data_IF_409573210448
#
_entry.id   IF_409573210448
#
_cell.length_a   1.000
_cell.length_b   1.000
_cell.length_c   1.000
_cell.angle_alpha   90.00
_cell.angle_beta   90.00
_cell.angle_gamma   90.00
#
_symmetry.space_group_name_H-M   'P 1'
#
loop_
_entity.id
_entity.type
_entity.pdbx_description
1 polymer ?
#
# COMPACT_ATOMS: atom_id res chain seq x y z
N UNK A 1 10.39 -7.10 -35.05
CA UNK A 1 8.33 -7.31 -35.03
C UNK A 1 8.22 -5.68 -35.04
N UNK A 2 7.42 -4.91 -35.62
CA UNK A 2 7.66 -3.84 -35.98
C UNK A 2 6.34 -2.71 -34.82
N UNK A 3 6.59 -2.15 -34.24
CA UNK A 3 6.13 -1.14 -33.24
C UNK A 3 5.32 -0.37 -33.91
N UNK A 4 3.65 -0.53 -34.04
CA UNK A 4 2.65 0.11 -34.21
C UNK A 4 3.15 1.63 -34.01
N UNK A 5 3.07 2.59 -34.82
CA UNK A 5 2.73 4.19 -34.35
C UNK A 5 1.81 4.43 -33.80
N UNK A 6 1.54 4.79 -32.69
CA UNK A 6 0.13 5.23 -32.24
C UNK A 6 -0.06 6.46 -32.69
N UNK A 7 -0.94 6.60 -34.12
CA UNK A 7 -1.72 7.74 -34.81
C UNK A 7 -2.40 9.14 -33.79
N UNK A 8 -1.84 9.86 -33.43
CA UNK A 8 -1.91 10.87 -32.31
C UNK A 8 -3.16 12.03 -32.90
N UNK A 9 -4.41 12.26 -32.68
CA UNK A 9 -5.32 12.93 -33.77
C UNK A 9 -4.93 14.57 -33.65
N UNK A 10 -4.33 15.07 -32.10
CA UNK A 10 -4.21 15.96 -32.16
C UNK A 10 -2.76 16.48 -32.69
N UNK A 11 -1.82 15.65 -33.76
CA UNK A 11 -0.50 15.88 -33.99
C UNK A 11 -0.52 16.87 -34.98
N UNK A 12 -1.90 16.37 -36.14
CA UNK A 12 -2.45 16.99 -37.54
C UNK A 12 -2.67 18.44 -37.34
N UNK A 13 -3.00 18.97 -36.55
CA UNK A 13 -3.17 20.58 -36.30
C UNK A 13 -2.13 21.55 -36.08
N UNK A 14 -0.84 20.87 -36.01
CA UNK A 14 0.46 21.89 -36.16
C UNK A 14 1.57 20.69 -35.97
N UNK A 15 2.38 21.05 -37.22
CA UNK A 15 3.92 20.25 -37.33
C UNK A 15 4.53 20.72 -36.87
N UNK A 16 5.40 20.03 -36.00
CA UNK A 16 6.64 20.43 -35.54
C UNK A 16 8.18 19.88 -35.76
N UNK A 17 8.78 20.74 -36.42
CA UNK A 17 9.66 20.42 -37.36
C UNK A 17 10.79 19.70 -36.80
N UNK A 18 12.10 19.00 -36.36
CA UNK A 18 12.50 18.27 -35.49
C UNK A 18 13.77 18.08 -36.62
N UNK A 19 15.23 18.50 -36.40
CA UNK A 19 16.06 18.60 -36.89
C UNK A 19 17.39 17.54 -36.56
N UNK A 20 16.94 16.64 -34.80
CA UNK A 20 17.62 15.37 -35.27
C UNK A 20 18.09 14.81 -35.85
N UNK A 21 19.34 13.74 -36.20
CA UNK A 21 19.79 12.63 -36.84
C UNK A 21 19.51 11.43 -36.22
N UNK A 22 19.57 10.97 -34.90
CA UNK A 22 19.64 10.33 -33.62
C UNK A 22 18.11 10.35 -33.74
N UNK A 23 17.51 8.91 -34.24
CA UNK A 23 16.33 8.33 -33.88
C UNK A 23 16.01 7.81 -32.41
N UNK A 24 14.70 7.78 -31.98
CA UNK A 24 14.36 7.71 -30.57
C UNK A 24 14.40 6.11 -30.57
N UNK A 25 15.08 5.66 -29.88
CA UNK A 25 15.25 3.63 -30.23
C UNK A 25 13.87 3.20 -29.00
N UNK A 26 14.13 4.20 -27.93
CA UNK A 26 12.91 3.88 -26.80
C UNK A 26 11.86 4.74 -26.46
N UNK A 27 10.77 4.81 -26.33
CA UNK A 27 10.05 5.38 -25.82
C UNK A 27 10.22 6.11 -24.87
N UNK A 28 9.37 7.64 -24.06
CA UNK A 28 9.77 8.19 -23.03
C UNK A 28 9.36 7.29 -21.74
N UNK A 29 9.53 6.91 -20.85
CA UNK A 29 8.44 6.34 -19.82
C UNK A 29 8.15 7.04 -19.37
N UNK A 30 7.31 6.50 -18.01
CA UNK A 30 6.26 7.31 -17.09
C UNK A 30 7.05 8.27 -16.28
N UNK A 31 7.44 9.42 -16.27
CA UNK A 31 7.92 10.30 -15.47
C UNK A 31 7.86 10.31 -13.84
N UNK A 32 6.40 9.55 -13.65
CA UNK A 32 6.06 9.87 -12.20
C UNK A 32 6.21 8.30 -11.90
N UNK A 33 6.40 6.86 -13.05
CA UNK A 33 6.00 6.15 -12.72
C UNK A 33 7.23 5.49 -10.98
N UNK A 34 8.19 5.92 -11.07
CA UNK A 34 8.99 5.43 -9.47
C UNK A 34 8.18 5.80 -8.41
N UNK A 35 7.83 7.04 -8.09
CA UNK A 35 6.98 7.39 -6.96
C UNK A 35 5.43 6.62 -7.09
N UNK A 36 5.07 6.63 -8.23
CA UNK A 36 3.80 5.44 -8.12
C UNK A 36 3.99 4.03 -7.79
N UNK A 37 5.18 3.23 -8.63
CA UNK A 37 5.48 2.75 -8.04
C UNK A 37 6.00 1.88 -6.66
N UNK A 38 6.82 2.77 -6.02
CA UNK A 38 7.40 2.89 -4.68
C UNK A 38 5.95 2.11 -3.62
N UNK A 39 5.19 3.73 -3.77
CA UNK A 39 4.30 3.68 -2.82
C UNK A 39 2.87 2.13 -2.88
N UNK A 40 3.05 1.85 -4.49
CA UNK A 40 1.85 0.22 -4.68
C UNK A 40 2.80 -0.38 -4.04
N UNK A 41 4.32 -0.71 -4.05
CA UNK A 41 5.03 -1.69 -3.43
C UNK A 41 4.94 -1.88 -1.90
N UNK A 42 4.79 -0.74 -1.78
CA UNK A 42 4.84 -0.67 -0.32
C UNK A 42 3.06 -0.91 1.15
N UNK A 43 2.21 -0.43 -0.08
CA UNK A 43 0.53 -0.44 0.31
C UNK A 43 -0.02 -2.45 -0.41
N UNK A 44 0.41 -2.75 -1.45
CA UNK A 44 -0.12 -3.74 -1.65
C UNK A 44 0.34 -5.15 -1.83
N UNK A 45 -0.24 -6.06 -0.93
CA UNK A 45 0.69 -8.18 -1.71
C UNK A 45 0.15 -8.22 -2.37
N UNK A 46 0.41 -9.42 -3.44
CA UNK A 46 0.01 -9.81 -4.53
C UNK A 46 0.69 -11.17 -3.82
N UNK A 47 -0.33 -12.04 -3.64
CA UNK A 47 -0.50 -13.64 -3.46
C UNK A 47 -0.27 -14.24 -4.74
N UNK A 48 -0.32 -13.26 -5.82
CA UNK A 48 -0.70 -14.52 -7.36
C UNK A 48 0.24 -14.58 -7.73
N UNK A 49 1.72 -13.69 -7.16
CA UNK A 49 3.25 -13.65 -7.63
C UNK A 49 4.28 -13.61 -6.61
N UNK A 50 3.40 -14.28 -5.24
CA UNK A 50 4.27 -14.15 -4.12
C UNK A 50 4.61 -13.11 -3.77
N UNK A 51 4.45 -11.58 -4.34
CA UNK A 51 4.86 -10.45 -3.92
C UNK A 51 4.21 -10.06 -2.19
N UNK A 52 5.07 -10.10 -1.27
CA UNK A 52 4.64 -9.16 0.01
C UNK A 52 5.27 -8.11 0.02
N UNK A 53 3.83 -7.08 0.54
CA UNK A 53 4.20 -5.40 0.54
C UNK A 53 4.82 -5.37 1.80
N UNK A 54 5.84 -3.88 1.77
CA UNK A 54 6.37 -3.26 2.49
C UNK A 54 5.70 -3.08 3.82
N UNK A 55 4.57 -2.87 3.75
CA UNK A 55 3.92 -3.30 4.92
C UNK A 55 3.32 -4.34 5.59
N UNK A 56 3.10 -5.31 4.72
CA UNK A 56 3.36 -6.87 5.11
C UNK A 56 4.09 -7.38 6.22
N UNK A 57 5.29 -7.05 5.74
CA UNK A 57 6.57 -7.02 6.15
C UNK A 57 7.28 -6.23 7.51
N UNK A 58 6.30 -5.34 7.24
CA UNK A 58 6.21 -4.49 8.64
C UNK A 58 5.89 -4.92 9.78
N UNK A 59 4.34 -5.28 9.20
CA UNK A 59 3.49 -6.01 10.68
C UNK A 59 3.84 -7.51 10.86
N UNK A 60 4.51 -8.57 9.79
CA UNK A 60 5.31 -9.92 10.46
C UNK A 60 6.24 -9.70 10.78
N UNK A 61 7.57 -8.50 10.83
CA UNK A 61 8.40 -8.18 11.78
C UNK A 61 7.96 -7.86 13.07
N UNK A 62 6.75 -7.58 13.75
CA UNK A 62 6.67 -6.92 14.99
C UNK A 62 5.70 -8.38 15.89
N UNK A 63 4.82 -8.83 14.55
CA UNK A 63 4.41 -10.31 15.32
C UNK A 63 5.23 -11.48 14.96
N UNK A 64 5.11 -12.42 16.19
CA UNK A 64 4.13 -12.63 17.23
C UNK A 64 4.50 -11.96 18.03
N UNK A 65 3.35 -11.01 19.19
CA UNK A 65 3.77 -10.93 20.49
C UNK A 65 3.19 -11.48 21.31
N UNK A 66 3.83 -11.84 22.57
CA UNK A 66 4.16 -12.29 23.49
C UNK A 66 3.66 -12.14 24.84
N UNK A 67 2.99 -12.30 25.79
CA UNK A 67 2.79 -11.75 26.97
C UNK A 67 4.00 -12.25 27.93
N UNK A 68 4.63 -11.56 29.28
CA UNK A 68 5.64 -12.20 29.80
C UNK A 68 5.36 -13.11 30.21
N UNK A 69 4.11 -13.82 31.04
CA UNK A 69 3.87 -15.08 31.19
C UNK A 69 3.34 -16.05 30.69
N UNK A 70 3.62 -15.92 29.06
CA UNK A 70 3.05 -17.15 28.15
C UNK A 70 2.37 -17.15 28.03
N UNK A 71 0.90 -16.67 28.64
CA UNK A 71 -0.11 -17.09 28.65
C UNK A 71 -1.15 -16.65 27.14
N UNK A 72 -0.76 -16.10 26.72
CA UNK A 72 -1.00 -14.98 25.76
C UNK A 72 -0.25 -14.65 24.70
N UNK A 73 -0.61 -15.31 23.12
CA UNK A 73 0.41 -14.68 21.73
C UNK A 73 -0.89 -14.18 20.85
N UNK A 74 -0.54 -13.21 20.57
CA UNK A 74 -1.01 -12.36 19.57
C UNK A 74 0.06 -12.42 18.15
N UNK A 75 -1.35 -12.95 17.25
CA UNK A 75 -0.45 -12.96 15.75
C UNK A 75 -1.08 -12.44 14.63
N UNK A 76 -0.38 -12.16 13.48
CA UNK A 76 -0.96 -11.11 12.58
C UNK A 76 -1.33 -12.32 11.27
N UNK A 77 -2.75 -12.19 11.08
CA UNK A 77 -2.81 -13.31 10.20
C UNK A 77 -2.88 -12.28 8.20
N UNK A 78 -3.80 -11.23 8.63
CA UNK A 78 -3.74 -10.37 7.28
C UNK A 78 -4.23 -8.64 7.70
N UNK A 79 -3.84 -7.91 6.60
CA UNK A 79 -4.17 -7.00 6.53
C UNK A 79 -5.50 -6.54 5.31
N UNK A 80 -5.98 -5.06 5.11
CA UNK A 80 -7.39 -4.87 4.11
C UNK A 80 -7.67 -3.27 4.08
N UNK A 81 -7.64 -2.66 3.34
CA UNK A 81 -7.44 -1.71 3.23
C UNK A 81 -8.92 -1.35 2.48
N UNK A 82 -9.61 -0.67 3.35
CA UNK A 82 -10.84 -0.20 2.85
C UNK A 82 -10.99 1.33 1.93
N UNK A 83 -12.19 1.09 1.21
CA UNK A 83 -12.22 1.89 0.41
C UNK A 83 -12.30 3.68 0.95
N UNK A 84 -11.52 4.23 0.47
CA UNK A 84 -11.29 5.84 1.05
C UNK A 84 -12.67 6.25 1.25
N UNK A 85 -12.86 7.18 2.34
CA UNK A 85 -14.64 7.79 2.61
C UNK A 85 -15.09 8.86 1.23
N UNK A 86 -13.63 9.34 0.80
CA UNK A 86 -14.03 10.61 0.06
C UNK A 86 -13.20 10.64 -0.81
N UNK A 87 -13.74 11.27 -1.76
CA UNK A 87 -12.67 11.18 -3.40
C UNK A 87 -12.04 12.55 -2.92
N UNK A 88 -10.90 13.07 -3.98
CA UNK A 88 -9.46 13.54 -4.14
C UNK A 88 -10.24 15.26 -4.11
N UNK A 89 -12.08 15.69 -4.73
CA UNK A 89 -12.12 16.62 -4.84
C UNK A 89 -13.02 16.91 -4.05
N UNK A 90 -13.46 15.72 -2.87
CA UNK A 90 -14.24 16.56 -1.59
C UNK A 90 -13.01 16.83 -0.25
N UNK A 91 -12.02 16.09 -0.52
CA UNK A 91 -10.88 16.14 0.45
C UNK A 91 -10.26 17.40 0.10
N UNK A 92 -9.96 17.76 -1.16
CA UNK A 92 -9.72 19.74 -1.22
C UNK A 92 -10.20 20.20 -1.05
N UNK A 93 -11.48 20.41 -1.18
CA UNK A 93 -12.57 21.38 -0.66
C UNK A 93 -12.92 21.58 0.57
N UNK A 94 -13.30 20.44 1.50
CA UNK A 94 -13.52 20.55 3.07
C UNK A 94 -12.16 20.23 3.84
N UNK A 95 -10.94 20.35 3.29
CA UNK A 95 -9.67 20.77 3.81
C UNK A 95 -9.13 18.97 5.17
N UNK A 96 -9.73 17.87 4.38
CA UNK A 96 -9.69 16.80 5.20
C UNK A 96 -8.41 16.17 3.83
N UNK A 97 -7.98 14.54 5.09
CA UNK A 97 -6.53 13.89 3.73
C UNK A 97 -7.75 12.93 3.54
N UNK A 98 -6.57 12.65 2.23
CA UNK A 98 -6.82 11.69 1.53
C UNK A 98 -6.66 10.17 1.70
N UNK A 99 -7.36 9.63 2.54
CA UNK A 99 -7.07 8.06 2.89
C UNK A 99 -8.10 7.09 3.44
N UNK A 100 -7.77 5.70 3.22
CA UNK A 100 -8.62 4.51 3.33
C UNK A 100 -8.13 4.14 4.74
N UNK A 101 -9.00 3.35 5.46
CA UNK A 101 -9.01 2.88 6.64
C UNK A 101 -8.18 1.53 6.39
N UNK A 102 -7.37 1.52 7.05
CA UNK A 102 -6.72 0.03 7.26
C UNK A 102 -7.10 -0.72 8.51
N UNK A 103 -7.67 -2.28 8.42
CA UNK A 103 -8.19 -2.95 9.32
C UNK A 103 -6.94 -4.17 9.07
N UNK A 104 -7.09 -4.70 10.25
CA UNK A 104 -5.36 -6.13 10.26
C UNK A 104 -6.37 -6.97 10.99
N UNK A 105 -7.07 -8.39 10.74
CA UNK A 105 -6.75 -9.37 10.94
C UNK A 105 -6.21 -9.78 12.19
N UNK A 106 -6.03 -9.68 13.54
CA UNK A 106 -5.04 -10.13 14.62
C UNK A 106 -5.97 -11.56 15.25
N UNK A 107 -5.08 -12.46 15.55
CA UNK A 107 -5.60 -14.23 15.98
C UNK A 107 -4.58 -13.64 17.34
N UNK A 108 -5.76 -13.87 18.88
CA UNK A 108 -5.47 -13.99 19.91
C UNK A 108 -5.23 -15.55 20.67
N UNK A 109 -4.19 -16.14 20.97
CA UNK A 109 -4.05 -17.47 20.92
C UNK A 109 -4.29 -17.50 22.63
N UNK A 110 -4.68 -17.95 23.23
CA UNK A 110 -4.66 -18.42 25.37
C UNK A 110 -4.24 -19.48 24.79
N UNK A 111 -3.48 -19.73 25.98
CA UNK A 111 -2.78 -20.98 26.81
C UNK A 111 -2.75 -21.15 27.93
N UNK A 112 -3.42 -22.17 28.12
CA UNK A 112 -3.28 -22.81 29.66
C UNK A 112 -2.18 -23.72 30.11
N UNK A 113 -1.11 -23.25 31.07
CA UNK A 113 -0.19 -23.74 31.70
C UNK A 113 0.10 -24.23 32.56
N UNK A 114 -0.26 -25.53 32.69
CA UNK A 114 0.07 -27.03 33.90
C UNK A 114 1.03 -26.36 35.07
N UNK A 115 0.87 -25.78 35.82
CA UNK A 115 1.59 -25.70 36.64
C UNK A 115 2.66 -26.59 37.09
N UNK A 116 2.79 -28.19 36.92
CA UNK A 116 2.93 -29.46 37.96
C UNK A 116 4.16 -29.65 36.27
N UNK A 117 3.52 -29.43 35.07
CA UNK A 117 4.36 -30.28 34.06
C UNK A 117 5.39 -29.01 33.15
N UNK A 118 4.85 -27.46 33.34
CA UNK A 118 4.52 -26.64 32.39
C UNK A 118 4.65 -26.71 31.18
N UNK A 119 3.55 -27.77 30.67
CA UNK A 119 2.95 -27.78 29.65
C UNK A 119 2.01 -26.84 29.16
N UNK A 120 2.24 -26.11 28.05
CA UNK A 120 1.28 -25.27 27.48
C UNK A 120 0.50 -26.15 26.17
N UNK A 121 -0.90 -25.97 26.68
CA UNK A 121 -1.74 -26.12 25.68
C UNK A 121 -2.50 -25.43 25.32
N UNK A 122 -3.26 -24.98 23.99
CA UNK A 122 -4.52 -24.08 23.71
C UNK A 122 -5.45 -24.28 24.48
N UNK A 123 -5.52 -22.92 25.13
CA UNK A 123 -7.09 -22.83 25.54
C UNK A 123 -8.59 -22.06 24.89
N UNK A 124 -8.26 -21.51 23.75
CA UNK A 124 -9.13 -20.85 23.16
C UNK A 124 -7.80 -19.70 21.77
N UNK A 125 -8.65 -19.74 20.72
CA UNK A 125 -8.26 -18.64 19.47
C UNK A 125 -9.30 -17.89 18.83
N UNK A 126 -9.31 -16.80 19.05
CA UNK A 126 -9.85 -15.58 18.62
C UNK A 126 -9.55 -14.55 17.76
N UNK A 127 -10.02 -14.65 16.66
CA UNK A 127 -9.73 -13.93 15.75
C UNK A 127 -10.18 -12.40 15.22
N UNK A 128 -9.89 -11.33 15.18
CA UNK A 128 -10.89 -10.27 14.95
C UNK A 128 -10.54 -8.98 13.65
N UNK A 129 -10.73 -8.60 13.78
CA UNK A 129 -10.22 -7.43 12.58
C UNK A 129 -9.74 -6.29 13.77
N UNK A 130 -9.55 -5.42 13.55
CA UNK A 130 -8.91 -4.41 14.38
C UNK A 130 -8.45 -2.76 13.08
N UNK A 131 -9.37 -1.94 13.48
CA UNK A 131 -9.30 -0.52 13.10
C UNK A 131 -7.62 -0.32 13.61
N UNK A 132 -6.44 -0.04 12.65
CA UNK A 132 -5.32 0.45 12.83
C UNK A 132 -5.04 1.46 12.51
N UNK A 133 -5.73 2.29 11.69
CA UNK A 133 -5.95 3.91 11.53
C UNK A 133 -6.20 3.86 9.99
N UNK A 134 -6.03 5.50 9.46
CA UNK A 134 -6.09 5.72 8.19
C UNK A 134 -4.75 6.07 7.84
N UNK A 135 -4.35 5.01 5.96
CA UNK A 135 -3.53 5.68 5.85
C UNK A 135 -4.02 6.23 4.46
N UNK A 136 -3.18 7.30 4.05
CA UNK A 136 -3.07 8.36 3.16
C UNK A 136 -2.52 7.42 1.66
N UNK A 137 -4.20 8.09 0.52
CA UNK A 137 -3.59 7.40 -0.53
C UNK A 137 -3.34 8.62 -1.50
N UNK A 138 -2.52 7.79 -2.39
CA UNK A 138 -1.81 8.08 -3.63
C UNK A 138 -2.20 8.08 -4.61
N UNK A 139 -2.48 9.79 -4.97
CA UNK A 139 -3.70 10.09 -6.05
C UNK A 139 -2.73 9.69 -7.64
N UNK A 140 -3.74 9.51 -8.76
CA UNK A 140 -3.28 9.34 -10.13
C UNK A 140 -1.66 9.99 -10.48
N UNK A 141 -1.39 11.43 -10.09
CA UNK A 141 -0.42 12.20 -10.02
C UNK A 141 0.29 12.05 -9.65
N UNK A 142 0.99 10.79 -8.35
CA UNK A 142 2.21 10.60 -7.81
C UNK A 142 1.99 12.07 -6.28
N UNK A 143 0.70 12.70 -5.92
CA UNK A 143 0.74 13.09 -5.08
C UNK A 143 0.14 12.90 -3.62
N UNK A 144 -0.44 12.93 -2.79
CA UNK A 144 -0.90 13.21 -1.69
C UNK A 144 -1.66 14.04 -0.87
N UNK A 145 -3.18 14.11 -0.61
CA UNK A 145 -3.77 15.14 -0.20
C UNK A 145 -3.81 15.21 1.39
N UNK A 146 -3.04 16.09 2.28
CA UNK A 146 -3.20 16.20 3.31
C UNK A 146 -3.60 17.18 3.84
N UNK A 147 -4.95 17.34 4.58
CA UNK A 147 -5.39 18.84 5.25
C UNK A 147 -5.85 19.62 4.09
N UNK A 148 -6.50 18.91 2.77
CA UNK A 148 -6.81 19.16 1.73
C UNK A 148 -5.64 19.99 0.97
N UNK A 149 -4.03 20.04 1.35
CA UNK A 149 -3.27 20.26 0.67
C UNK A 149 -2.84 19.28 0.08
N UNK A 150 -2.54 19.36 -1.52
CA UNK A 150 -1.95 18.09 -2.10
C UNK A 150 -0.07 18.74 -1.68
N UNK A 151 0.37 17.58 -1.59
CA UNK A 151 1.94 17.22 -1.45
C UNK A 151 2.60 16.18 -1.97
N UNK A 152 3.72 16.06 -1.78
CA UNK A 152 4.96 15.44 -2.93
C UNK A 152 5.90 15.32 -2.30
N UNK A 153 6.11 13.50 -1.84
CA UNK A 153 7.22 13.53 -0.96
C UNK A 153 8.47 12.80 -2.16
N UNK A 154 9.41 13.39 -1.62
CA UNK A 154 10.39 13.42 -2.54
C UNK A 154 11.61 12.28 -1.50
N UNK A 155 11.92 11.46 -2.59
CA UNK A 155 13.04 10.57 -2.85
C UNK A 155 14.33 11.35 -1.96
N UNK A 156 14.93 10.17 -0.74
CA UNK A 156 16.14 11.22 -0.13
C UNK A 156 17.36 10.11 -0.65
#
# INVERSE_FOLDING_TARGET
MASKAVSNPTAKKRIRKVFGNIHEVVQMPNLIEVQRESYEQFLRSDPSIGYVSGLEKTLRSVFPIRDFAGTAEMDFVNYELEEPKYDVEECRQRGITYAAPMRVTLRLIVFEVDPDTETRSVLDIKEQDVYMGDMPLMTGNGTFFINGTERVIVSQ
#
